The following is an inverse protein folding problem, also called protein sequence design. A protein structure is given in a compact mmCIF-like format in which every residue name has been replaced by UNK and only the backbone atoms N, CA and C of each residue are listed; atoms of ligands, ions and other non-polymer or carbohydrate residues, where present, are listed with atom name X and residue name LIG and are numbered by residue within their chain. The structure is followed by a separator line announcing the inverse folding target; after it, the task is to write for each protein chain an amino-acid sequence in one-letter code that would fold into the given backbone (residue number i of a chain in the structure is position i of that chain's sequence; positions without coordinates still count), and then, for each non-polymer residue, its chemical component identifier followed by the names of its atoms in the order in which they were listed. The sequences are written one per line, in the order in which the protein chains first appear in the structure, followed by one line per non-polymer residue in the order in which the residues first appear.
data_IF_803227799310
#
_entry.id   IF_803227799310
#
_cell.length_a   1.000
_cell.length_b   1.000
_cell.length_c   1.000
_cell.angle_alpha   90.00
_cell.angle_beta   90.00
_cell.angle_gamma   90.00
#
_symmetry.space_group_name_H-M   'P 1'
#
loop_
_entity.id
_entity.type
_entity.pdbx_description
1 polymer ?
#
# COMPACT_ATOMS: atom_id res chain seq x y z
N UNK A 1 5.59 -5.11 -46.46
CA UNK A 1 6.37 -6.12 -46.59
C UNK A 1 6.41 -7.31 -45.08
N UNK A 2 6.99 -8.28 -45.39
CA UNK A 2 6.43 -9.34 -44.23
C UNK A 2 7.19 -10.79 -44.15
N UNK A 3 7.61 -10.93 -42.78
CA UNK A 3 7.91 -11.77 -42.72
C UNK A 3 9.81 -11.84 -42.50
N UNK A 4 10.62 -12.70 -41.72
CA UNK A 4 10.81 -13.74 -40.92
C UNK A 4 12.60 -13.21 -41.61
N UNK A 5 13.28 -12.71 -41.15
CA UNK A 5 14.38 -13.31 -40.91
C UNK A 5 15.24 -12.36 -39.78
N UNK A 6 15.39 -13.05 -38.88
CA UNK A 6 16.84 -14.17 -38.61
C UNK A 6 16.17 -14.87 -37.21
N UNK A 7 16.35 -15.92 -37.89
CA UNK A 7 16.94 -16.94 -36.63
C UNK A 7 18.37 -17.60 -36.51
N UNK A 8 19.42 -16.62 -35.52
CA UNK A 8 20.51 -17.33 -35.19
C UNK A 8 20.71 -17.56 -33.80
N UNK A 9 20.68 -18.91 -33.93
CA UNK A 9 21.28 -19.21 -32.61
C UNK A 9 22.68 -18.69 -31.57
N UNK A 10 22.28 -18.91 -30.24
CA UNK A 10 23.21 -18.77 -29.67
C UNK A 10 23.37 -19.05 -27.85
N UNK A 11 23.04 -19.85 -27.50
CA UNK A 11 23.58 -20.50 -26.06
C UNK A 11 22.65 -20.79 -25.07
N UNK A 12 21.93 -21.91 -25.11
CA UNK A 12 21.51 -22.47 -23.58
C UNK A 12 23.07 -22.72 -22.67
N UNK A 13 23.53 -21.53 -22.38
CA UNK A 13 23.45 -21.22 -20.86
C UNK A 13 23.17 -21.63 -19.82
N UNK A 14 23.23 -22.73 -19.51
CA UNK A 14 22.77 -22.86 -17.79
C UNK A 14 23.74 -22.31 -16.62
N UNK A 15 22.92 -21.20 -16.21
CA UNK A 15 22.78 -20.52 -14.72
C UNK A 15 22.48 -21.57 -13.98
N UNK A 16 23.33 -22.65 -13.27
CA UNK A 16 23.51 -22.94 -12.03
C UNK A 16 22.52 -22.87 -10.98
N UNK A 17 21.50 -23.24 -10.70
CA UNK A 17 21.14 -23.13 -8.92
C UNK A 17 21.98 -22.82 -7.98
N UNK A 18 22.62 -21.56 -8.21
CA UNK A 18 23.08 -21.32 -7.06
C UNK A 18 21.94 -21.38 -5.92
N UNK A 19 21.62 -21.42 -4.87
CA UNK A 19 20.66 -21.71 -3.83
C UNK A 19 20.83 -20.33 -3.91
N UNK A 20 20.12 -19.14 -4.39
CA UNK A 20 19.50 -17.99 -3.59
C UNK A 20 18.80 -18.00 -2.83
N UNK A 21 19.43 -17.81 -1.21
CA UNK A 21 18.39 -17.78 -0.17
C UNK A 21 17.43 -17.36 -0.44
N UNK A 22 15.99 -17.78 0.20
CA UNK A 22 14.64 -16.93 -0.34
C UNK A 22 14.56 -16.13 0.68
N UNK A 23 14.94 -14.77 0.37
CA UNK A 23 14.85 -13.80 2.07
C UNK A 23 14.47 -12.68 0.42
N UNK A 24 13.28 -12.22 -0.16
CA UNK A 24 12.57 -11.07 0.59
C UNK A 24 11.56 -11.31 0.60
N UNK A 25 10.72 -12.53 -0.13
CA UNK A 25 8.72 -12.73 -0.42
C UNK A 25 8.29 -12.15 0.57
N UNK A 26 8.31 -13.00 1.85
CA UNK A 26 7.67 -12.65 3.10
C UNK A 26 7.77 -11.12 3.44
N UNK A 27 8.93 -10.27 3.54
CA UNK A 27 8.95 -8.76 3.77
C UNK A 27 8.09 -8.10 2.56
N UNK A 28 7.81 -8.54 1.37
CA UNK A 28 7.20 -7.95 0.24
C UNK A 28 6.02 -8.07 1.10
N UNK A 29 5.39 -9.05 1.29
CA UNK A 29 3.96 -9.71 1.66
C UNK A 29 3.44 -8.44 2.55
N UNK A 30 4.25 -8.87 3.79
CA UNK A 30 4.04 -8.06 5.02
C UNK A 30 3.79 -6.13 4.93
N UNK A 31 4.21 -6.06 3.54
CA UNK A 31 4.32 -4.45 4.20
C UNK A 31 2.96 -3.84 2.98
N UNK A 32 2.21 -4.30 2.29
CA UNK A 32 0.67 -3.76 1.77
C UNK A 32 -0.04 -4.25 2.60
N UNK A 33 0.09 -5.25 3.94
CA UNK A 33 -0.71 -5.44 4.82
C UNK A 33 -0.36 -3.91 6.16
N UNK A 34 0.78 -4.09 6.30
CA UNK A 34 0.86 -2.98 6.87
C UNK A 34 0.62 -2.13 7.21
N UNK A 35 0.76 -1.46 5.65
CA UNK A 35 -0.26 -0.18 5.08
C UNK A 35 -1.50 -0.22 5.27
N UNK A 36 -1.92 -1.42 4.77
CA UNK A 36 -3.61 -1.43 4.84
C UNK A 36 -4.19 -0.57 6.22
N UNK A 37 -3.52 -1.43 7.45
CA UNK A 37 -3.66 -1.63 8.99
C UNK A 37 -3.74 -0.09 9.24
N UNK A 38 -2.67 0.84 8.92
CA UNK A 38 -2.08 1.89 9.01
C UNK A 38 -3.06 2.94 8.23
N UNK A 39 -3.68 2.57 7.28
CA UNK A 39 -4.83 3.31 6.54
C UNK A 39 -6.22 3.23 6.95
N UNK A 40 -6.25 1.86 7.71
CA UNK A 40 -7.69 1.77 8.66
C UNK A 40 -7.78 2.47 9.62
N UNK A 41 -6.44 2.36 10.70
CA UNK A 41 -6.30 3.19 12.03
C UNK A 41 -6.45 5.15 11.52
N UNK A 42 -5.99 5.07 10.20
CA UNK A 42 -6.23 6.78 10.18
C UNK A 42 -7.21 6.83 9.41
N UNK A 43 -8.15 6.37 9.19
CA UNK A 43 -9.79 6.65 8.84
C UNK A 43 -10.63 6.20 9.84
N UNK A 44 -10.20 5.31 11.05
CA UNK A 44 -11.04 5.13 11.87
C UNK A 44 -10.75 6.51 13.46
N UNK A 45 -10.03 7.23 12.67
CA UNK A 45 -9.44 8.80 13.44
C UNK A 45 -10.50 9.62 13.04
N UNK A 46 -10.04 9.42 11.52
CA UNK A 46 -11.31 10.72 10.77
C UNK A 46 -12.64 10.77 11.06
N UNK A 47 -13.06 9.34 11.68
CA UNK A 47 -14.64 8.62 11.93
C UNK A 47 -14.54 9.28 13.47
N UNK A 48 -13.83 9.42 14.05
CA UNK A 48 -13.86 9.82 15.70
C UNK A 48 -13.86 11.65 15.61
N UNK A 49 -12.87 11.52 14.80
CA UNK A 49 -13.10 13.50 14.46
C UNK A 49 -13.94 13.90 14.10
N UNK A 50 -14.98 13.46 13.36
CA UNK A 50 -16.48 13.44 13.06
C UNK A 50 -16.39 14.23 11.80
N UNK A 51 -15.37 13.32 11.02
CA UNK A 51 -15.19 13.37 9.10
C UNK A 51 -16.38 11.81 8.57
N UNK A 52 -16.83 12.19 8.04
CA UNK A 52 -17.26 11.23 7.18
C UNK A 52 -16.50 10.70 5.89
N UNK A 53 -16.50 9.08 5.97
CA UNK A 53 -15.50 8.24 5.32
C UNK A 53 -16.72 7.29 4.58
N UNK A 54 -16.44 7.56 3.07
CA UNK A 54 -16.95 7.04 2.07
C UNK A 54 -16.14 5.84 1.20
N UNK A 55 -16.73 4.61 1.11
CA UNK A 55 -16.15 3.72 0.44
C UNK A 55 -16.56 4.29 -1.13
N UNK A 56 -15.95 4.72 -2.24
CA UNK A 56 -16.37 5.43 -3.51
C UNK A 56 -16.43 3.63 -4.56
N UNK A 57 -15.30 2.93 -3.84
CA UNK A 57 -14.91 1.59 -4.56
C UNK A 57 -14.11 0.70 -4.21
N UNK A 58 -13.88 -0.42 -5.44
CA UNK A 58 -12.62 -1.26 -4.60
C UNK A 58 -12.40 -1.60 -6.07
N UNK A 59 -10.87 -1.93 -6.15
CA UNK A 59 -10.70 -2.77 -7.63
C UNK A 59 -9.61 -3.42 -7.28
N UNK A 60 -9.76 -4.71 -7.44
CA UNK A 60 -8.62 -5.53 -6.55
C UNK A 60 -8.47 -6.10 -5.27
N UNK A 61 -7.54 -5.23 -4.92
CA UNK A 61 -7.13 -5.28 -3.38
C UNK A 61 -7.02 -3.75 -2.88
N UNK A 62 -6.86 -2.72 -3.77
CA UNK A 62 -7.34 -1.60 -3.39
C UNK A 62 -8.65 -1.17 -3.00
N UNK A 63 -9.29 -0.09 -2.20
CA UNK A 63 -10.28 0.48 -1.88
C UNK A 63 -9.32 1.98 -2.11
N UNK A 64 -10.81 3.17 -2.61
CA UNK A 64 -11.01 4.22 -2.93
C UNK A 64 -12.21 4.53 -1.90
N UNK A 65 -11.46 5.28 -0.76
CA UNK A 65 -12.08 5.95 -0.32
C UNK A 65 -12.07 7.82 0.11
N UNK A 66 -13.51 8.35 -0.18
CA UNK A 66 -13.65 9.92 0.12
C UNK A 66 -13.41 9.99 1.39
N UNK A 67 -13.37 11.15 1.91
CA UNK A 67 -13.08 11.93 3.42
C UNK A 67 -13.71 13.32 3.49
N UNK A 68 -14.79 13.57 4.15
CA UNK A 68 -15.06 15.43 3.96
C UNK A 68 -15.68 15.31 5.33
N UNK A 69 -16.08 16.52 4.91
CA UNK A 69 -16.22 17.35 6.83
C UNK A 69 -15.80 18.61 6.73
N UNK A 70 -16.58 18.97 8.05
CA UNK A 70 -16.53 20.65 8.30
C UNK A 70 -14.69 20.79 8.36
N UNK A 71 -14.60 21.99 8.61
CA UNK A 71 -13.33 22.55 8.67
C UNK A 71 -12.96 22.13 10.33
N UNK A 72 -13.93 22.85 11.23
CA UNK A 72 -13.70 22.23 12.54
C UNK A 72 -13.69 20.21 12.91
N UNK A 73 -14.05 19.92 12.22
CA UNK A 73 -13.90 18.35 12.19
C UNK A 73 -12.65 17.82 11.96
N UNK A 74 -12.20 18.97 10.76
CA UNK A 74 -10.76 18.50 9.90
C UNK A 74 -9.62 19.14 11.30
N UNK A 75 -10.16 20.17 11.68
CA UNK A 75 -9.15 20.62 12.76
C UNK A 75 -8.99 19.22 14.23
N UNK A 76 -10.31 19.17 14.48
CA UNK A 76 -9.92 17.78 15.64
C UNK A 76 -9.27 16.08 15.07
N UNK A 77 -9.26 16.21 13.88
CA UNK A 77 -8.36 15.31 13.32
C UNK A 77 -7.23 15.71 13.17
N UNK A 78 -6.59 16.58 13.21
CA UNK A 78 -5.56 16.48 13.29
C UNK A 78 -4.81 17.05 14.27
N UNK A 79 -5.36 17.58 15.25
CA UNK A 79 -5.06 17.18 16.62
C UNK A 79 -5.15 15.89 17.51
N UNK A 80 -5.89 14.42 16.73
CA UNK A 80 -6.08 13.63 16.81
C UNK A 80 -4.26 12.91 16.83
N UNK A 81 -4.41 13.37 15.04
CA UNK A 81 -3.43 12.31 14.43
C UNK A 81 -1.87 13.23 15.12
N UNK A 82 -1.70 14.49 15.46
CA UNK A 82 -0.49 14.87 16.07
C UNK A 82 -0.55 13.99 17.81
N UNK A 83 -1.17 13.59 18.63
CA UNK A 83 -1.25 12.81 19.53
C UNK A 83 -0.53 11.67 19.58
N UNK A 84 -1.86 10.44 18.76
CA UNK A 84 -1.45 9.68 17.67
C UNK A 84 0.14 8.94 17.40
N UNK A 85 1.11 10.28 17.21
CA UNK A 85 2.17 10.48 16.67
C UNK A 85 3.18 10.75 17.71
N UNK A 86 2.76 11.40 18.76
CA UNK A 86 3.74 11.40 20.11
C UNK A 86 3.42 10.13 21.00
N UNK A 87 2.75 9.75 20.94
CA UNK A 87 2.00 8.74 21.78
C UNK A 87 2.83 6.99 21.18
N UNK A 88 3.32 7.07 19.59
CA UNK A 88 3.64 6.19 19.25
C UNK A 88 5.12 6.07 19.51
N UNK A 89 5.73 7.15 19.71
CA UNK A 89 7.36 7.55 20.45
C UNK A 89 7.74 6.92 21.73
N UNK A 90 6.98 6.60 22.60
CA UNK A 90 6.61 6.18 23.82
C UNK A 90 6.63 4.28 24.03
#
# INVERSE_FOLDING_TARGET
MSYQDVYTESGYLAYGRAEATPAPEADRAAQPAARADRADALLALAREAGMLVTLDGQIGRERYQSVAGSVASLMRFVTALEHSLLDADH
#
